data_IF_317164193825
#
_entry.id   IF_317164193825
#
_cell.length_a   1.000
_cell.length_b   1.000
_cell.length_c   1.000
_cell.angle_alpha   90.00
_cell.angle_beta   90.00
_cell.angle_gamma   90.00
#
_symmetry.space_group_name_H-M   'P 1'
#
loop_
_entity.id
_entity.type
_entity.pdbx_description
1 polymer ?
#
# COMPACT_ATOMS: atom_id res chain seq x y z
N UNK A 1 -20.75 13.07 -8.83
CA UNK A 1 -19.32 13.68 -7.95
C UNK A 1 -18.86 12.72 -6.59
N UNK A 2 -19.41 12.06 -6.05
CA UNK A 2 -18.71 11.01 -5.35
C UNK A 2 -17.88 10.02 -5.56
N UNK A 3 -17.64 9.55 -6.90
CA UNK A 3 -16.88 8.86 -7.37
C UNK A 3 -15.65 9.10 -8.22
N UNK A 4 -15.68 10.62 -8.04
CA UNK A 4 -13.84 11.40 -8.00
C UNK A 4 -13.73 11.15 -6.82
N UNK A 5 -14.30 11.98 -5.66
CA UNK A 5 -13.46 11.89 -4.37
C UNK A 5 -12.90 10.35 -4.09
N UNK A 6 -14.03 9.47 -4.14
CA UNK A 6 -13.22 8.31 -3.87
C UNK A 6 -12.11 7.45 -4.56
N UNK A 7 -11.92 8.24 -5.88
CA UNK A 7 -10.27 8.04 -6.80
C UNK A 7 -9.56 8.53 -6.27
N UNK A 8 -9.76 10.00 -5.73
CA UNK A 8 -8.66 10.49 -5.09
C UNK A 8 -8.12 10.51 -3.98
N UNK A 9 -8.96 9.74 -3.05
CA UNK A 9 -8.23 9.53 -1.57
C UNK A 9 -7.70 8.13 -1.72
N UNK A 10 -8.23 7.22 -2.74
CA UNK A 10 -7.17 6.04 -3.17
C UNK A 10 -6.27 6.40 -3.63
N UNK A 11 -6.00 7.12 -4.57
CA UNK A 11 -5.07 7.45 -5.27
C UNK A 11 -3.55 8.16 -4.25
N UNK A 12 -4.15 9.14 -3.07
CA UNK A 12 -3.43 9.63 -2.02
C UNK A 12 -3.50 8.58 -1.06
N UNK A 13 -4.49 7.62 -0.98
CA UNK A 13 -3.52 6.00 0.12
C UNK A 13 -2.29 5.17 -0.99
N UNK A 14 -2.83 4.97 -2.28
CA UNK A 14 -1.35 4.19 -2.96
C UNK A 14 -0.12 4.91 -2.80
N UNK A 15 -0.38 6.47 -3.01
CA UNK A 15 0.64 7.12 -3.17
C UNK A 15 1.20 6.73 -1.62
N UNK A 16 0.70 7.33 -0.56
CA UNK A 16 1.32 6.82 0.52
C UNK A 16 2.03 5.93 0.89
N UNK A 17 1.47 4.98 0.68
CA UNK A 17 1.94 2.91 0.42
C UNK A 17 3.19 3.25 -0.28
N UNK A 18 3.43 3.67 -1.60
CA UNK A 18 4.73 3.49 -2.57
C UNK A 18 5.67 4.44 -1.46
N UNK A 19 5.14 5.48 -1.06
CA UNK A 19 6.55 6.53 -0.42
C UNK A 19 6.71 5.40 1.13
N UNK A 20 6.13 4.95 1.83
CA UNK A 20 6.36 3.95 3.05
C UNK A 20 7.01 2.79 2.54
N UNK A 21 6.74 2.04 1.65
CA UNK A 21 7.40 0.91 0.95
C UNK A 21 9.07 1.46 0.45
N UNK A 22 8.93 2.12 -0.30
CA UNK A 22 10.43 2.31 -1.09
C UNK A 22 11.38 2.60 0.24
N UNK A 23 10.34 4.00 1.07
CA UNK A 23 11.66 3.86 2.49
C UNK A 23 11.85 3.03 3.55
N UNK A 24 10.91 2.01 3.40
CA UNK A 24 11.60 1.21 4.20
C UNK A 24 12.32 -0.13 4.02
N UNK A 25 12.34 -0.28 2.86
CA UNK A 25 13.32 -0.92 1.80
C UNK A 25 14.31 0.06 1.50
N UNK A 26 14.81 1.28 2.04
CA UNK A 26 15.49 2.05 1.93
C UNK A 26 16.79 2.03 3.27
N UNK A 27 15.99 0.99 4.29
CA UNK A 27 16.27 1.42 6.05
C UNK A 27 16.45 0.00 5.97
N UNK A 28 16.16 -0.91 5.33
CA UNK A 28 16.84 -2.54 5.59
C UNK A 28 18.21 -2.90 4.78
N UNK A 29 18.85 -2.74 5.91
CA UNK A 29 20.09 -3.35 5.16
C UNK A 29 19.63 -5.24 5.70
N UNK A 30 19.04 -5.87 4.23
CA UNK A 30 18.89 -6.91 4.21
C UNK A 30 20.31 -7.62 3.94
N UNK A 31 21.23 -7.75 5.33
CA UNK A 31 22.23 -8.86 5.02
C UNK A 31 21.71 -9.97 5.14
N UNK A 32 22.20 -10.93 4.09
CA UNK A 32 21.40 -12.55 4.16
C UNK A 32 20.81 -12.63 2.69
N UNK A 33 20.14 -11.75 2.15
CA UNK A 33 18.81 -11.85 1.28
C UNK A 33 19.81 -11.82 -0.36
N UNK A 34 19.93 -12.79 -1.00
CA UNK A 34 21.03 -13.15 -2.47
C UNK A 34 20.03 -11.93 -3.19
N UNK A 35 20.98 -11.54 -4.35
CA UNK A 35 20.53 -10.24 -4.94
C UNK A 35 19.57 -10.56 -5.92
N UNK A 36 18.83 -12.31 -6.06
CA UNK A 36 17.57 -11.94 -7.02
C UNK A 36 16.32 -11.83 -5.79
N UNK A 37 16.66 -12.00 -4.73
CA UNK A 37 16.33 -11.87 -3.17
C UNK A 37 15.61 -9.64 -3.38
N UNK A 38 17.13 -9.52 -3.31
CA UNK A 38 16.75 -7.45 -3.02
C UNK A 38 16.04 -7.09 -4.49
N UNK A 39 16.10 -7.58 -5.63
CA UNK A 39 15.55 -7.38 -6.51
C UNK A 39 13.99 -7.86 -6.83
N UNK A 40 14.07 -8.54 -6.22
CA UNK A 40 12.34 -8.85 -5.84
C UNK A 40 11.51 -7.95 -4.94
N UNK A 41 12.18 -7.40 -4.06
CA UNK A 41 11.61 -6.62 -3.01
C UNK A 41 11.41 -5.20 -3.25
N UNK A 42 12.26 -4.72 -4.37
CA UNK A 42 11.95 -3.57 -5.98
C UNK A 42 11.22 -3.79 -6.70
N UNK A 43 11.04 -5.46 -6.68
CA UNK A 43 9.20 -5.68 -8.00
C UNK A 43 8.25 -5.08 -7.23
N UNK A 44 8.27 -5.09 -6.25
CA UNK A 44 6.83 -4.39 -5.19
C UNK A 44 6.27 -3.02 -5.29
N UNK A 45 7.62 -1.63 -5.48
CA UNK A 45 7.34 -0.66 -5.19
C UNK A 45 6.77 -0.18 -7.15
N UNK A 46 8.00 -0.90 -7.81
CA UNK A 46 7.15 -0.79 -9.40
C UNK A 46 6.34 -0.98 -9.47
N UNK A 47 5.44 -2.44 -9.03
CA UNK A 47 4.27 -2.92 -10.06
C UNK A 47 3.22 -2.05 -8.59
N UNK A 48 3.17 -1.39 -8.13
CA UNK A 48 2.26 -0.10 -7.50
C UNK A 48 2.63 0.99 -8.05
N UNK A 49 3.91 1.57 -8.84
CA UNK A 49 3.88 2.46 -9.57
C UNK A 49 2.96 2.21 -11.36
N UNK A 50 3.33 0.91 -11.89
CA UNK A 50 2.82 0.47 -12.71
C UNK A 50 1.23 0.45 -12.68
N UNK A 51 0.49 -0.15 -11.55
CA UNK A 51 -1.06 0.16 -11.07
C UNK A 51 -1.52 1.63 -10.75
N UNK A 52 -0.99 1.99 -10.25
CA UNK A 52 -1.32 3.71 -10.35
C UNK A 52 -1.16 4.22 -11.60
N UNK A 53 -0.34 3.94 -12.58
CA UNK A 53 -0.33 4.55 -13.73
C UNK A 53 -1.55 3.82 -14.77
N UNK A 54 -1.81 2.69 -14.73
CA UNK A 54 -2.99 2.03 -15.09
C UNK A 54 -4.27 2.97 -14.76
N UNK A 55 -4.32 3.54 -13.31
CA UNK A 55 -5.42 3.77 -12.81
C UNK A 55 -5.74 4.98 -13.21
N UNK A 56 -4.51 5.95 -13.49
CA UNK A 56 -4.73 7.37 -13.90
C UNK A 56 -5.29 7.34 -15.52
N UNK A 57 -4.68 6.20 -16.36
CA UNK A 57 -4.89 6.04 -17.72
C UNK A 57 -6.75 5.25 -17.85
N UNK A 58 -7.31 4.86 -16.26
CA UNK A 58 -8.54 4.21 -16.96
C UNK A 58 -9.62 5.47 -16.50
N UNK A 59 -9.28 6.53 -15.20
CA UNK A 59 -9.33 7.63 -15.51
C UNK A 59 -9.73 8.70 -16.18
N UNK A 60 -8.70 8.50 -16.95
CA UNK A 60 -8.59 9.41 -18.50
C UNK A 60 -9.56 8.88 -19.90
N UNK A 61 -9.74 7.64 -19.49
CA UNK A 61 -11.20 6.74 -20.33
C UNK A 61 -12.08 6.95 -20.03
N UNK A 62 -12.57 7.42 -19.17
CA UNK A 62 -14.02 7.78 -17.96
C UNK A 62 -14.27 6.48 -17.75
N UNK A 63 -13.66 5.28 -17.60
CA UNK A 63 -13.84 4.04 -16.76
C UNK A 63 -13.52 4.02 -15.05
N UNK A 64 -14.43 5.33 -14.75
CA UNK A 64 -14.46 5.36 -13.27
C UNK A 64 -14.63 3.92 -12.42
N UNK A 65 -15.85 3.29 -12.64
CA UNK A 65 -15.86 2.11 -12.22
C UNK A 65 -14.59 1.43 -11.34
N UNK A 66 -14.06 0.81 -12.80
CA UNK A 66 -12.76 -0.27 -12.69
C UNK A 66 -11.76 0.43 -12.42
N UNK A 67 -11.45 1.72 -12.63
CA UNK A 67 -10.40 2.51 -12.03
C UNK A 67 -10.38 2.47 -10.24
N UNK A 68 -12.14 2.66 -9.46
CA UNK A 68 -11.93 2.48 -8.55
C UNK A 68 -11.55 1.53 -8.05
N UNK A 69 -12.25 0.28 -8.55
CA UNK A 69 -12.31 -1.26 -8.00
C UNK A 69 -10.32 -1.56 -8.05
N UNK A 70 -9.88 -1.13 -9.03
CA UNK A 70 -8.39 -1.39 -9.19
C UNK A 70 -7.88 -0.93 -7.64
N UNK A 71 -8.06 0.22 -7.22
CA UNK A 71 -7.38 0.96 -6.31
C UNK A 71 -7.64 0.36 -4.72
N UNK A 72 -8.85 -0.22 -5.11
CA UNK A 72 -9.45 -0.98 -3.76
C UNK A 72 -8.62 -2.19 -3.41
N UNK A 73 -8.34 -2.86 -4.42
CA UNK A 73 -7.36 -4.40 -4.45
C UNK A 73 -6.35 -4.02 -3.92
N UNK A 74 -5.06 -2.57 -3.52
CA UNK A 74 -4.13 -2.95 -3.12
C UNK A 74 -4.25 -1.78 -2.04
N UNK A 75 -5.56 -1.15 -1.96
CA UNK A 75 -5.79 -0.55 -0.43
C UNK A 75 -6.27 -1.45 1.06
N UNK A 76 -6.72 -2.61 0.09
CA UNK A 76 -7.96 -3.29 0.83
C UNK A 76 -6.49 -4.23 1.97
N UNK A 77 -5.37 -4.98 1.69
CA UNK A 77 -4.49 -6.04 2.10
C UNK A 77 -3.66 -4.86 3.01
N UNK A 78 -3.50 -3.40 2.84
CA UNK A 78 -2.66 -2.64 3.75
C UNK A 78 -3.89 -2.30 5.11
N UNK A 79 -5.04 -2.06 4.66
CA UNK A 79 -5.71 -1.66 5.62
C UNK A 79 -5.86 -3.08 6.81
N UNK A 80 -6.05 -4.07 6.26
CA UNK A 80 -5.55 -5.44 7.19
C UNK A 80 -4.56 -5.99 7.86
N UNK A 81 -3.41 -5.22 7.05
CA UNK A 81 -2.35 -5.09 7.98
C UNK A 81 -2.25 -4.02 8.87
N UNK A 82 -2.61 -3.29 8.58
CA UNK A 82 -2.13 -1.79 9.93
C UNK A 82 -3.59 -2.50 10.76
N UNK A 83 -4.46 -3.16 10.61
CA UNK A 83 -5.59 -3.63 11.65
C UNK A 83 -5.23 -4.43 12.63
N UNK A 84 -4.30 -5.45 11.52
CA UNK A 84 -3.54 -6.84 12.54
C UNK A 84 -2.45 -6.09 13.31
N UNK A 85 -1.57 -5.29 12.50
CA UNK A 85 -0.54 -4.67 13.71
C UNK A 85 -0.83 -3.78 13.91
N UNK A 86 -1.69 -2.88 14.43
CA UNK A 86 -2.43 -1.58 14.92
C UNK A 86 -3.30 -2.86 16.57
N UNK A 87 -3.53 -3.36 16.24
CA UNK A 87 -4.75 -4.35 16.77
C UNK A 87 -3.73 -5.38 17.85
N UNK A 88 -3.21 -5.69 17.08
CA UNK A 88 -2.17 -6.32 18.31
C UNK A 88 -0.86 -5.67 19.02
N UNK A 89 -0.34 -4.29 18.32
CA UNK A 89 0.24 -3.08 19.51
C UNK A 89 -0.44 -2.88 20.72
N UNK A 90 -1.98 -2.81 20.34
CA UNK A 90 -3.17 -2.48 21.42
C UNK A 90 -3.27 -3.09 22.45
N UNK A 91 -3.42 -4.75 21.92
CA UNK A 91 -3.18 -5.81 23.20
C UNK A 91 -2.01 -5.86 24.11
N UNK A 92 -1.16 -5.39 23.19
CA UNK A 92 0.19 -5.41 23.89
C UNK A 92 0.18 -4.48 24.81
N UNK A 93 0.19 -3.26 24.79
CA UNK A 93 0.33 -2.28 25.29
C UNK A 93 -0.77 -2.44 26.61
N UNK A 94 -2.20 -3.12 26.70
CA UNK A 94 -3.24 -3.24 27.33
C UNK A 94 -3.14 -4.86 28.65
N UNK A 95 -2.16 -5.29 27.88
CA UNK A 95 -1.75 -6.82 28.46
C UNK A 95 -0.32 -6.10 29.49
N UNK A 96 0.42 -5.07 29.23
CA UNK A 96 1.47 -4.35 30.16
C UNK A 96 1.17 -3.28 31.16
N UNK A 97 -0.47 -2.68 30.82
CA UNK A 97 -0.63 -2.31 31.83
C UNK A 97 -1.45 -3.07 33.26
N UNK A 98 -2.04 -3.96 32.43
CA UNK A 98 -2.47 -4.85 33.89
C UNK A 98 -1.43 -6.36 35.18
N UNK A 99 -0.01 -5.85 34.81
CA UNK A 99 0.91 -6.58 35.24
C UNK A 99 0.96 -5.22 36.21
#
# INVERSE_FOLDING_TARGET
MKGIQLFNIGLLIDGLILVLCVSSIGYMEIDGLSAAGKLMLWCIPVMLIGLISIAFWLKKADKLPIANILIWITAFPMLMMIILWGGTAVLFVLSSIGK
#
